data_IF_017424077165
#
_entry.id   IF_017424077165
#
_cell.length_a   1.000
_cell.length_b   1.000
_cell.length_c   1.000
_cell.angle_alpha   90.00
_cell.angle_beta   90.00
_cell.angle_gamma   90.00
#
_symmetry.space_group_name_H-M   'P 1'
#
loop_
_entity.id
_entity.type
_entity.pdbx_description
1 polymer ?
#
# COMPACT_ATOMS: atom_id res chain seq x y z
N UNK A 1 -4.37 -19.04 22.11
CA UNK A 1 -5.39 -18.19 21.04
C UNK A 1 -5.36 -19.41 19.81
N UNK A 2 -6.79 -20.03 20.00
CA UNK A 2 -7.13 -20.56 18.70
C UNK A 2 -6.91 -20.32 17.39
N UNK A 3 -7.40 -20.93 16.13
CA UNK A 3 -6.86 -20.39 14.80
C UNK A 3 -8.69 -19.83 14.73
N UNK A 4 -9.42 -20.41 15.10
CA UNK A 4 -11.32 -19.55 15.40
C UNK A 4 -11.26 -18.02 15.71
N UNK A 5 -10.14 -17.62 17.45
CA UNK A 5 -9.96 -16.62 17.93
C UNK A 5 -9.50 -16.01 16.93
N UNK A 6 -8.12 -16.04 16.15
CA UNK A 6 -7.22 -15.45 15.36
C UNK A 6 -7.74 -14.62 14.29
N UNK A 7 -9.05 -15.40 13.58
CA UNK A 7 -9.86 -14.99 12.76
C UNK A 7 -10.45 -14.01 13.11
N UNK A 8 -11.72 -14.54 13.95
CA UNK A 8 -12.52 -13.96 14.83
C UNK A 8 -11.92 -12.41 15.20
N UNK A 9 -10.69 -11.88 15.77
CA UNK A 9 -9.87 -10.84 16.62
C UNK A 9 -9.62 -10.08 15.06
N UNK A 10 -9.46 -10.54 14.16
CA UNK A 10 -9.30 -9.45 12.68
C UNK A 10 -10.51 -8.54 12.12
N UNK A 11 -11.62 -9.25 12.69
CA UNK A 11 -12.95 -8.15 12.73
C UNK A 11 -13.25 -7.52 11.39
N UNK A 12 -13.26 -8.48 10.65
CA UNK A 12 -12.90 -8.12 8.79
C UNK A 12 -14.33 -8.97 7.72
N UNK A 13 -15.44 -9.58 8.65
CA UNK A 13 -16.47 -10.38 8.11
C UNK A 13 -17.65 -9.18 7.66
N UNK A 14 -17.46 -7.71 7.86
CA UNK A 14 -18.09 -6.62 7.03
C UNK A 14 -16.74 -5.96 6.62
N UNK A 15 -15.67 -6.42 6.04
CA UNK A 15 -14.56 -5.45 5.58
C UNK A 15 -15.34 -4.96 3.86
N UNK A 16 -14.98 -3.84 3.12
CA UNK A 16 -15.23 -3.56 1.97
C UNK A 16 -14.74 -4.28 0.52
N UNK A 17 -15.70 -4.72 -0.06
CA UNK A 17 -15.57 -5.50 -0.84
C UNK A 17 -16.22 -6.99 -0.54
N UNK A 18 -16.74 -7.08 0.54
CA UNK A 18 -17.28 -8.87 0.66
C UNK A 18 -18.87 -8.59 0.04
N UNK A 19 -19.16 -8.59 -1.05
CA UNK A 19 -20.67 -9.15 -1.57
C UNK A 19 -21.66 -9.92 -0.74
N UNK A 20 -21.09 -11.35 -0.42
CA UNK A 20 -21.78 -11.88 0.40
C UNK A 20 -22.42 -11.56 2.03
N UNK A 21 -22.04 -10.76 2.63
CA UNK A 21 -22.01 -10.36 3.83
C UNK A 21 -22.88 -9.50 4.18
N UNK A 22 -22.96 -7.84 2.73
CA UNK A 22 -24.10 -7.15 2.64
C UNK A 22 -25.37 -7.44 2.61
N UNK A 23 -25.63 -8.23 3.70
CA UNK A 23 -26.99 -7.72 4.11
C UNK A 23 -27.12 -6.49 4.39
N UNK A 24 -27.42 -5.65 3.39
CA UNK A 24 -27.45 -4.11 4.06
C UNK A 24 -27.88 -4.11 5.04
N UNK A 25 -27.17 -3.40 5.86
CA UNK A 25 -27.86 -2.42 6.62
C UNK A 25 -28.01 -1.56 5.73
N UNK A 26 -29.31 -1.39 5.18
CA UNK A 26 -30.04 -0.75 4.05
C UNK A 26 -30.22 0.91 5.87
N UNK A 27 -29.20 1.62 5.51
CA UNK A 27 -29.18 2.63 6.35
C UNK A 27 -30.64 3.63 5.60
N UNK A 28 -31.52 3.08 6.46
CA UNK A 28 -33.09 3.36 6.70
C UNK A 28 -33.10 4.92 6.29
N UNK A 29 -32.85 5.42 5.09
CA UNK A 29 -33.06 6.68 4.98
C UNK A 29 -34.03 7.34 5.36
N UNK A 30 -34.32 8.11 6.56
CA UNK A 30 -35.21 8.65 7.55
C UNK A 30 -35.39 10.37 6.74
N UNK A 31 -36.09 10.09 5.81
CA UNK A 31 -35.66 11.48 5.11
C UNK A 31 -37.22 11.44 3.67
N UNK A 32 -37.29 12.59 3.23
CA UNK A 32 -37.98 12.49 1.18
C UNK A 32 -36.88 12.23 0.94
N UNK A 33 -37.08 11.70 -0.37
CA UNK A 33 -36.09 11.08 -1.19
C UNK A 33 -35.58 11.98 -2.26
N UNK A 34 -34.45 12.67 -1.98
CA UNK A 34 -34.10 13.61 -3.32
C UNK A 34 -33.98 13.10 -4.29
N UNK A 35 -34.56 14.22 -5.29
CA UNK A 35 -34.44 13.52 -6.42
C UNK A 35 -32.93 13.71 -7.30
N UNK A 36 -32.36 13.03 -8.08
CA UNK A 36 -31.56 12.61 -8.59
C UNK A 36 -31.00 11.42 -8.67
N UNK A 37 -29.82 11.09 -9.49
CA UNK A 37 -29.48 9.72 -9.37
C UNK A 37 -28.72 9.11 -7.99
N UNK A 38 -28.70 7.78 -7.83
CA UNK A 38 -28.50 7.39 -6.29
C UNK A 38 -26.69 7.83 -6.85
N UNK A 39 -26.02 8.07 -5.58
CA UNK A 39 -24.44 8.10 -5.56
C UNK A 39 -23.60 7.23 -4.30
N UNK A 40 -23.36 6.39 -4.91
CA UNK A 40 -22.44 5.81 -3.51
C UNK A 40 -20.82 6.04 -3.12
N UNK A 41 -21.05 7.14 -1.89
CA UNK A 41 -19.92 7.44 -0.96
C UNK A 41 -19.24 6.10 -0.05
N UNK A 42 -19.76 5.14 0.06
CA UNK A 42 -19.57 3.91 1.29
C UNK A 42 -18.03 3.31 0.88
N UNK A 43 -17.95 3.44 -0.51
CA UNK A 43 -16.10 2.96 -1.11
C UNK A 43 -15.56 3.25 -1.89
N UNK A 44 -14.06 3.37 -2.14
CA UNK A 44 -13.71 3.83 -3.25
C UNK A 44 -13.50 2.97 -4.56
N UNK A 45 -15.01 2.75 -4.80
CA UNK A 45 -15.33 1.64 -5.86
C UNK A 45 -14.48 2.04 -7.34
N UNK A 46 -13.35 1.47 -8.03
CA UNK A 46 -12.92 1.73 -9.45
C UNK A 46 -13.98 1.24 -10.55
N UNK A 47 -15.02 0.37 -9.87
CA UNK A 47 -16.10 0.09 -11.52
C UNK A 47 -17.11 1.06 -12.18
N UNK A 48 -16.97 2.48 -11.45
CA UNK A 48 -17.03 3.68 -12.13
C UNK A 48 -16.58 3.83 -13.10
N UNK A 49 -15.19 2.88 -13.63
CA UNK A 49 -14.29 3.65 -14.77
C UNK A 49 -13.84 2.56 -14.97
N UNK A 50 -13.59 2.31 -16.88
CA UNK A 50 -13.07 1.50 -17.52
C UNK A 50 -11.75 1.58 -17.64
N UNK A 51 -11.45 0.12 -17.37
CA UNK A 51 -9.67 -0.23 -17.71
C UNK A 51 -9.51 0.89 -18.80
N UNK A 52 -8.42 0.71 -18.70
CA UNK A 52 -7.21 1.69 -19.81
C UNK A 52 -7.57 0.85 -20.97
N UNK A 53 -7.61 1.55 -22.02
CA UNK A 53 -8.14 1.06 -23.33
C UNK A 53 -6.52 0.09 -23.90
N UNK A 54 -6.92 -1.18 -24.41
CA UNK A 54 -6.19 -2.23 -25.06
C UNK A 54 -5.80 -3.09 -23.88
N UNK A 55 -6.34 -2.69 -22.61
CA UNK A 55 -5.45 -3.65 -21.47
C UNK A 55 -6.19 -4.68 -22.06
N UNK A 56 -7.56 -5.49 -22.32
CA UNK A 56 -7.66 -6.88 -21.96
C UNK A 56 -7.25 -7.26 -23.57
N UNK A 57 -6.79 -6.91 -24.62
CA UNK A 57 -6.29 -7.03 -26.01
C UNK A 57 -5.03 -7.66 -25.50
N UNK A 58 -3.71 -6.94 -24.68
CA UNK A 58 -2.87 -6.66 -24.04
C UNK A 58 -2.55 -8.23 -22.93
N UNK A 59 -3.47 -8.22 -22.58
CA UNK A 59 -3.62 -9.36 -21.42
C UNK A 59 -3.76 -10.46 -22.57
N UNK A 60 -4.68 -10.74 -23.21
CA UNK A 60 -4.88 -11.90 -24.18
C UNK A 60 -3.71 -12.25 -25.16
N UNK A 61 -3.45 -11.05 -25.58
CA UNK A 61 -1.94 -11.43 -26.40
C UNK A 61 -0.54 -11.94 -25.25
N UNK A 62 -0.86 -11.54 -24.12
CA UNK A 62 0.13 -12.34 -23.38
C UNK A 62 0.12 -13.55 -22.68
N UNK A 63 -1.11 -13.86 -22.87
CA UNK A 63 -1.34 -15.75 -22.89
C UNK A 63 -1.33 -16.33 -24.04
N UNK A 64 -1.06 -16.13 -24.58
CA UNK A 64 -1.55 -16.82 -26.17
C UNK A 64 0.15 -16.67 -26.78
N UNK A 65 1.19 -15.38 -26.27
CA UNK A 65 2.55 -15.73 -26.81
C UNK A 65 3.47 -16.06 -25.55
N UNK A 66 2.45 -16.01 -23.90
CA UNK A 66 3.42 -16.13 -22.95
C UNK A 66 3.71 -17.35 -22.41
N UNK A 67 3.19 -18.19 -23.16
CA UNK A 67 3.39 -19.78 -22.46
C UNK A 67 2.55 -19.98 -21.45
N UNK A 68 1.02 -19.63 -21.73
CA UNK A 68 0.48 -19.80 -20.68
C UNK A 68 0.07 -21.23 -19.34
N UNK A 69 0.69 -21.77 -20.04
CA UNK A 69 1.15 -23.27 -19.18
C UNK A 69 2.12 -23.48 -18.12
N UNK A 70 3.17 -22.64 -18.37
CA UNK A 70 4.60 -22.34 -17.83
C UNK A 70 4.37 -21.79 -16.61
N UNK A 71 4.98 -22.12 -15.25
CA UNK A 71 4.84 -21.12 -14.10
C UNK A 71 6.17 -20.24 -14.87
N UNK A 72 6.07 -18.66 -14.25
CA UNK A 72 6.83 -17.67 -14.15
C UNK A 72 8.05 -18.20 -13.05
N UNK A 73 8.90 -17.49 -13.06
CA UNK A 73 9.98 -16.79 -12.18
C UNK A 73 9.13 -16.07 -11.05
N UNK A 74 8.86 -16.89 -9.44
CA UNK A 74 8.20 -15.92 -7.93
C UNK A 74 8.68 -14.12 -8.47
N UNK A 75 9.65 -13.58 -8.72
CA UNK A 75 9.43 -12.03 -8.70
C UNK A 75 8.65 -11.99 -10.14
N UNK A 76 8.76 -12.40 -10.76
CA UNK A 76 8.38 -11.89 -12.15
C UNK A 76 9.12 -12.25 -13.53
N UNK A 77 8.67 -12.04 -14.64
CA UNK A 77 9.09 -12.49 -16.07
C UNK A 77 10.32 -11.22 -16.08
N UNK A 78 11.64 -11.58 -16.21
CA UNK A 78 12.44 -10.45 -16.41
C UNK A 78 12.58 -9.28 -17.13
N UNK A 79 11.90 -9.56 -18.85
CA UNK A 79 11.38 -8.79 -19.45
C UNK A 79 10.34 -7.99 -19.20
N UNK A 80 9.65 -7.91 -18.33
CA UNK A 80 8.46 -7.34 -17.35
C UNK A 80 9.22 -6.67 -16.59
N UNK A 81 9.86 -7.24 -15.56
CA UNK A 81 10.77 -6.82 -14.77
C UNK A 81 11.45 -5.33 -15.04
N UNK A 82 12.30 -5.61 -16.09
CA UNK A 82 13.32 -4.60 -16.68
C UNK A 82 12.16 -3.69 -17.11
N UNK A 83 10.89 -3.81 -18.00
CA UNK A 83 10.09 -2.41 -18.05
C UNK A 83 9.58 -1.85 -16.88
N UNK A 84 9.18 -3.02 -15.63
CA UNK A 84 8.35 -2.03 -15.01
C UNK A 84 9.44 -1.08 -14.16
N UNK A 85 10.92 -1.61 -14.05
CA UNK A 85 11.96 -0.76 -13.01
C UNK A 85 12.21 0.69 -13.65
N UNK A 86 12.53 0.41 -15.27
CA UNK A 86 11.95 1.44 -16.05
C UNK A 86 10.97 3.01 -16.05
N UNK A 87 10.09 2.24 -15.92
CA UNK A 87 8.77 3.14 -15.65
C UNK A 87 8.55 3.64 -14.67
N UNK A 88 9.02 2.98 -13.10
CA UNK A 88 8.97 2.98 -11.96
C UNK A 88 10.19 3.97 -11.42
N UNK A 89 11.47 4.03 -12.34
CA UNK A 89 12.76 5.04 -12.23
C UNK A 89 12.44 5.80 -12.72
N UNK A 90 11.44 6.31 -13.90
CA UNK A 90 11.46 7.56 -14.34
C UNK A 90 10.42 8.34 -13.67
N UNK A 91 9.40 7.42 -13.30
CA UNK A 91 8.43 8.26 -12.40
C UNK A 91 9.07 8.60 -11.20
N UNK A 92 9.60 7.69 -10.52
CA UNK A 92 10.34 8.11 -8.75
C UNK A 92 11.42 9.02 -8.81
N UNK A 93 12.02 8.98 -9.50
CA UNK A 93 13.44 9.02 -9.92
C UNK A 93 14.37 8.36 -8.78
N UNK A 94 14.01 7.32 -8.70
CA UNK A 94 15.27 6.38 -7.83
C UNK A 94 15.48 5.01 -8.99
N UNK A 95 16.76 4.74 -8.63
CA UNK A 95 17.00 3.71 -9.69
C UNK A 95 17.34 2.47 -9.11
N UNK A 96 16.24 1.63 -9.94
CA UNK A 96 15.52 0.72 -9.41
C UNK A 96 16.45 -0.47 -10.72
N UNK A 97 17.28 -1.37 -9.91
CA UNK A 97 17.55 -2.77 -10.44
C UNK A 97 16.64 -4.03 -10.37
N UNK A 98 15.84 -4.15 -11.23
CA UNK A 98 15.28 -5.52 -11.80
C UNK A 98 15.39 -6.63 -11.43
N UNK A 99 16.56 -7.01 -11.65
CA UNK A 99 16.78 -8.14 -11.10
C UNK A 99 17.04 -8.48 -9.42
N UNK A 100 17.03 -7.31 -8.71
CA UNK A 100 17.69 -7.04 -7.33
C UNK A 100 16.60 -6.41 -6.14
N UNK A 101 15.82 -4.85 -6.74
CA UNK A 101 15.27 -4.51 -6.11
C UNK A 101 13.71 -4.42 -6.43
N UNK A 102 13.15 -4.77 -7.37
CA UNK A 102 11.84 -4.85 -7.75
C UNK A 102 11.38 -6.53 -7.92
N UNK A 103 9.86 -6.95 -7.25
CA UNK A 103 8.97 -7.96 -7.18
C UNK A 103 7.82 -7.44 -7.96
N UNK A 104 7.22 -8.19 -8.55
CA UNK A 104 5.64 -7.87 -9.33
C UNK A 104 4.73 -9.26 -8.01
N UNK A 105 3.93 -8.61 -7.59
CA UNK A 105 3.29 -9.24 -6.99
C UNK A 105 1.24 -9.72 -7.22
N UNK A 106 0.60 -10.28 -6.82
CA UNK A 106 -0.64 -10.35 -7.09
C UNK A 106 -1.73 -9.11 -6.30
N UNK A 107 -1.48 -7.98 -7.00
CA UNK A 107 -2.15 -6.52 -6.58
C UNK A 107 -1.39 -6.24 -5.49
N UNK A 108 -1.11 -4.90 -5.22
CA UNK A 108 -0.63 -4.18 -3.98
C UNK A 108 -0.93 -4.51 -2.73
N UNK A 109 -2.07 -5.39 -2.48
CA UNK A 109 -2.62 -6.03 -1.42
C UNK A 109 -1.59 -7.27 -0.90
N UNK A 110 -1.47 -8.20 -2.25
CA UNK A 110 -0.14 -8.81 -1.96
C UNK A 110 0.85 -8.57 -1.93
N UNK A 111 1.66 -7.10 -1.71
CA UNK A 111 2.82 -6.27 -1.97
C UNK A 111 2.96 -6.49 -0.35
N UNK A 112 1.49 -5.40 -0.11
CA UNK A 112 1.99 -5.81 1.26
C UNK A 112 1.68 -6.63 2.49
N UNK A 113 1.14 -7.64 2.01
CA UNK A 113 1.09 -8.97 2.76
C UNK A 113 2.45 -9.48 3.02
N UNK A 114 3.13 -9.62 1.77
CA UNK A 114 4.68 -10.40 1.64
C UNK A 114 5.78 -9.02 2.36
N UNK A 115 5.35 -8.00 2.34
CA UNK A 115 6.65 -7.04 2.70
C UNK A 115 6.09 -6.97 4.79
N UNK A 116 4.78 -6.85 4.84
CA UNK A 116 4.43 -7.17 6.31
C UNK A 116 5.28 -8.63 7.05
N UNK A 117 4.77 -9.77 5.93
CA UNK A 117 5.18 -10.91 6.58
C UNK A 117 6.58 -11.45 6.34
N UNK A 118 7.23 -10.37 5.36
CA UNK A 118 8.62 -10.82 5.61
C UNK A 118 9.62 -10.07 7.01
N UNK A 119 8.36 -8.96 7.28
CA UNK A 119 9.50 -7.53 8.09
C UNK A 119 8.90 -7.72 9.40
N UNK A 120 7.78 -8.90 10.06
CA UNK A 120 7.10 -8.28 11.41
C UNK A 120 7.74 -9.84 12.31
N UNK A 121 7.85 -9.62 13.09
CA UNK A 121 8.44 -10.76 13.84
C UNK A 121 6.88 -11.11 15.23
N UNK A 122 6.80 -11.84 15.90
CA UNK A 122 5.74 -12.07 16.90
C UNK A 122 6.30 -10.92 18.37
N UNK A 123 5.72 -10.03 18.53
CA UNK A 123 6.09 -9.14 19.70
C UNK A 123 6.50 -7.75 18.83
N UNK A 124 6.62 -7.90 17.82
CA UNK A 124 7.76 -6.48 17.24
C UNK A 124 6.83 -5.27 17.25
N UNK A 125 6.98 -4.30 17.85
CA UNK A 125 6.11 -2.90 17.97
C UNK A 125 5.93 -2.19 16.32
N UNK A 126 5.04 -2.33 15.66
CA UNK A 126 4.55 -1.60 14.50
C UNK A 126 3.83 -0.48 14.59
N UNK A 127 4.47 0.73 13.71
CA UNK A 127 3.54 1.69 14.05
C UNK A 127 3.11 1.97 12.73
N UNK A 128 1.69 2.07 12.90
CA UNK A 128 0.47 2.44 11.74
C UNK A 128 0.06 4.07 12.38
N UNK A 129 -0.15 4.95 10.83
CA UNK A 129 -0.62 6.22 10.85
C UNK A 129 -2.60 5.81 11.06
N UNK A 130 -3.09 6.77 12.07
CA UNK A 130 -4.49 6.27 12.42
C UNK A 130 -5.40 7.72 12.13
N UNK A 131 -6.21 7.83 11.53
CA UNK A 131 -6.46 6.47 10.10
C UNK A 131 -5.37 6.13 9.40
N UNK A 132 -5.16 4.96 8.64
CA UNK A 132 -5.07 4.58 7.71
C UNK A 132 -5.58 3.55 6.99
N UNK A 133 -5.20 2.89 5.78
CA UNK A 133 -5.70 1.51 5.02
C UNK A 133 -6.08 0.39 6.23
N UNK A 134 -7.38 0.01 6.46
CA UNK A 134 -7.69 -0.57 7.60
C UNK A 134 -6.49 -2.12 7.65
N UNK A 135 -6.30 -2.63 6.37
CA UNK A 135 -5.43 -3.64 6.21
C UNK A 135 -4.17 -3.87 6.35
N UNK A 136 -3.15 -2.26 6.32
CA UNK A 136 -2.27 -2.65 7.40
C UNK A 136 -2.33 -2.66 8.68
N UNK A 137 -3.02 -2.40 9.58
CA UNK A 137 -2.87 -2.80 10.78
C UNK A 137 -3.81 -4.19 11.18
N UNK A 138 -4.71 -5.00 10.34
CA UNK A 138 -4.75 -6.06 10.27
C UNK A 138 -3.76 -7.13 10.11
N UNK A 139 -2.81 -6.96 8.55
CA UNK A 139 -1.30 -7.73 8.83
C UNK A 139 -0.37 -7.87 10.00
N UNK A 140 -0.65 -6.55 11.12
CA UNK A 140 0.35 -6.46 11.93
C UNK A 140 -0.39 -6.97 13.39
N UNK A 141 -1.54 -7.38 13.14
CA UNK A 141 -2.68 -8.01 14.03
C UNK A 141 -1.92 -9.30 13.90
N UNK A 142 -2.56 -10.12 12.36
CA UNK A 142 -2.23 -11.06 11.87
C UNK A 142 -0.97 -11.99 12.13
N UNK A 143 0.09 -10.95 11.58
CA UNK A 143 1.58 -11.34 12.25
C UNK A 143 2.01 -11.47 13.79
N UNK A 144 1.31 -10.68 14.70
CA UNK A 144 1.30 -11.23 15.86
C UNK A 144 1.77 -9.87 16.30
N UNK A 145 2.11 -8.38 15.40
CA UNK A 145 2.80 -7.69 15.61
C UNK A 145 2.16 -6.66 16.84
N UNK A 146 2.82 -5.80 17.84
CA UNK A 146 1.82 -4.96 18.29
C UNK A 146 2.12 -3.64 18.01
N UNK A 147 0.83 -3.14 17.90
CA UNK A 147 0.47 -1.79 17.11
C UNK A 147 0.78 -0.90 17.99
N UNK A 148 1.37 0.45 17.28
CA UNK A 148 1.75 1.96 17.87
C UNK A 148 1.03 2.71 17.13
N UNK A 149 -0.04 2.90 17.08
CA UNK A 149 -0.76 3.95 16.81
C UNK A 149 -0.01 5.64 16.51
N UNK A 150 0.25 6.39 15.33
CA UNK A 150 0.38 7.40 15.32
C UNK A 150 -0.17 8.19 14.95
N UNK A 151 -0.91 9.63 15.43
CA UNK A 151 -2.46 9.90 15.32
C UNK A 151 -2.16 11.02 14.04
N UNK A 152 -3.29 10.57 13.53
CA UNK A 152 -2.96 11.96 12.07
C UNK A 152 -3.23 13.61 12.87
N UNK A 153 -2.72 14.09 12.45
CA UNK A 153 -2.43 15.49 12.96
C UNK A 153 -4.25 16.24 12.06
N UNK A 154 -5.01 17.41 12.12
CA UNK A 154 -5.95 17.96 11.43
C UNK A 154 -5.82 19.49 11.74
N UNK A 155 -5.58 19.93 12.63
CA UNK A 155 -5.83 20.81 13.59
C UNK A 155 -4.25 22.10 13.21
N UNK A 156 -4.67 23.30 12.84
CA UNK A 156 -3.44 24.16 12.59
C UNK A 156 -2.83 23.82 11.22
N UNK A 157 -3.45 23.61 10.17
CA UNK A 157 -2.79 23.05 8.98
C UNK A 157 -3.77 23.52 8.03
N UNK A 158 -2.86 24.48 6.92
CA UNK A 158 -3.76 25.16 5.39
C UNK A 158 -3.67 24.03 4.66
N UNK A 159 -4.87 23.14 4.67
CA UNK A 159 -5.09 22.89 3.03
C UNK A 159 -4.96 21.24 3.33
N UNK A 160 -4.39 20.73 4.90
CA UNK A 160 -4.14 19.37 4.67
C UNK A 160 -4.08 18.56 5.98
N UNK A 161 -4.43 16.95 6.18
CA UNK A 161 -3.63 16.62 7.17
C UNK A 161 -1.93 16.20 7.38
N UNK A 162 -2.01 15.53 8.39
CA UNK A 162 -0.45 14.96 8.25
C UNK A 162 0.07 14.71 9.53
N UNK A 163 1.20 14.33 10.17
CA UNK A 163 1.77 13.95 11.09
C UNK A 163 2.41 14.56 11.88
N UNK A 164 2.48 14.10 13.21
CA UNK A 164 3.61 14.76 13.90
C UNK A 164 5.43 14.36 14.24
N UNK A 165 6.27 14.93 13.53
CA UNK A 165 7.31 13.95 13.23
C UNK A 165 7.61 13.87 14.75
N UNK A 166 7.25 14.72 16.22
CA UNK A 166 7.98 14.74 17.99
C UNK A 166 7.24 13.37 17.91
N UNK A 167 5.89 12.94 17.59
CA UNK A 167 5.17 11.91 18.17
C UNK A 167 5.78 10.37 17.44
N UNK A 168 6.14 10.92 16.52
CA UNK A 168 6.92 9.58 15.06
C UNK A 168 7.97 9.37 15.93
N UNK A 169 9.19 10.67 15.85
CA UNK A 169 10.56 10.47 16.45
C UNK A 169 10.19 9.44 18.37
N UNK A 170 9.19 10.16 18.85
CA UNK A 170 9.38 9.39 20.37
C UNK A 170 8.73 7.68 19.91
N UNK A 171 8.13 7.29 19.20
CA UNK A 171 7.51 6.02 18.76
C UNK A 171 8.61 5.20 18.59
N UNK A 172 9.72 5.96 17.51
CA UNK A 172 11.11 4.97 17.19
C UNK A 172 11.99 5.07 18.22
N UNK A 173 12.12 5.75 19.19
CA UNK A 173 12.80 5.74 20.50
C UNK A 173 12.40 4.95 21.90
N UNK A 174 10.90 4.46 21.94
CA UNK A 174 10.12 4.15 22.38
C UNK A 174 10.15 2.00 21.48
N UNK A 175 11.12 2.02 20.51
CA UNK A 175 11.42 0.87 20.28
C UNK A 175 10.56 0.42 18.92
N UNK A 176 9.97 1.10 18.09
CA UNK A 176 9.48 0.49 16.94
C UNK A 176 10.18 0.27 16.17
N UNK A 177 10.02 -0.85 15.03
CA UNK A 177 10.79 -1.74 14.60
C UNK A 177 10.28 -1.53 12.96
N UNK A 178 9.07 -1.39 13.02
CA UNK A 178 8.21 -1.21 11.42
C UNK A 178 7.34 -0.02 11.37
N UNK A 179 7.71 0.80 10.27
CA UNK A 179 6.64 1.82 9.93
C UNK A 179 5.64 1.76 9.04
N UNK A 180 4.61 1.42 8.72
CA UNK A 180 3.88 1.15 7.83
C UNK A 180 2.80 2.72 7.39
N UNK A 181 2.52 3.05 6.39
CA UNK A 181 1.76 4.02 5.95
C UNK A 181 1.59 4.56 4.30
N UNK A 182 0.43 5.09 4.37
CA UNK A 182 -0.28 4.93 2.59
C UNK A 182 -0.33 6.83 2.54
N UNK A 183 0.97 6.67 1.79
CA UNK A 183 1.03 8.24 1.07
C UNK A 183 0.25 8.11 -0.66
N UNK A 184 -0.23 9.02 -1.15
CA UNK A 184 -1.45 9.69 -0.49
C UNK A 184 -2.29 8.85 0.66
N UNK A 185 -2.40 9.10 1.73
CA UNK A 185 -3.24 8.53 2.65
C UNK A 185 -4.75 8.31 2.40
N UNK A 186 -5.24 6.72 2.36
CA UNK A 186 -6.05 5.97 2.36
C UNK A 186 -7.01 5.94 3.91
N UNK A 187 -8.18 6.63 4.66
CA UNK A 187 -8.80 6.94 3.68
C UNK A 187 -8.80 8.65 3.86
N UNK A 188 -8.11 8.99 4.13
CA UNK A 188 -8.02 11.08 4.58
C UNK A 188 -7.94 11.34 3.56
N UNK A 189 -7.20 11.21 2.16
CA UNK A 189 -6.64 11.60 1.01
C UNK A 189 -5.53 12.99 0.90
N UNK A 190 -5.03 12.91 2.06
CA UNK A 190 -4.41 13.80 2.36
C UNK A 190 -2.66 13.53 1.22
N UNK A 191 -1.94 14.28 1.11
CA UNK A 191 -0.59 14.24 0.75
C UNK A 191 0.25 14.73 2.10
N UNK A 192 1.64 13.92 2.57
CA UNK A 192 2.17 14.43 3.18
C UNK A 192 3.36 15.57 2.64
N UNK A 193 3.76 16.63 3.78
CA UNK A 193 4.61 17.69 2.81
C UNK A 193 5.95 17.06 2.45
N UNK A 194 6.93 17.68 1.91
CA UNK A 194 8.08 17.46 2.20
C UNK A 194 8.87 17.34 3.31
N UNK A 195 8.74 18.38 3.71
CA UNK A 195 9.65 18.44 5.56
C UNK A 195 8.56 17.43 6.08
N UNK A 196 7.33 16.71 6.00
CA UNK A 196 7.27 15.24 6.74
C UNK A 196 7.62 14.05 6.20
N UNK A 197 7.97 14.18 4.42
CA UNK A 197 8.55 12.64 3.90
C UNK A 197 9.98 12.59 4.14
N UNK A 198 10.65 13.91 4.19
CA UNK A 198 12.11 13.89 4.24
C UNK A 198 12.32 13.76 6.08
N UNK A 199 11.14 14.22 6.96
CA UNK A 199 11.52 14.30 8.61
C UNK A 199 11.59 12.75 8.99
N UNK A 200 9.79 12.34 8.19
CA UNK A 200 10.21 10.30 8.49
C UNK A 200 11.29 9.91 7.91
N UNK A 201 11.63 9.94 7.04
CA UNK A 201 13.24 9.03 6.61
C UNK A 201 14.14 8.98 6.86
N UNK A 202 14.57 10.74 7.23
CA UNK A 202 15.58 11.08 8.50
C UNK A 202 15.39 10.37 9.59
N UNK A 203 14.40 9.93 10.24
CA UNK A 203 13.99 9.52 11.68
C UNK A 203 14.32 8.03 11.36
N UNK A 204 13.63 7.12 10.29
CA UNK A 204 13.28 5.89 9.97
C UNK A 204 15.36 5.64 9.80
N UNK A 205 15.63 6.28 8.83
CA UNK A 205 17.18 6.25 9.01
C UNK A 205 18.41 6.33 10.13
N UNK A 206 17.93 7.19 11.18
CA UNK A 206 18.51 7.75 12.66
C UNK A 206 18.23 5.98 13.43
N UNK A 207 17.30 5.83 13.49
CA UNK A 207 16.69 5.33 14.51
C UNK A 207 16.85 3.26 13.72
N UNK A 208 17.29 2.90 12.92
CA UNK A 208 17.01 1.97 11.99
C UNK A 208 15.77 1.14 11.64
N UNK A 209 14.60 2.05 11.35
CA UNK A 209 13.15 1.71 11.30
C UNK A 209 12.89 0.99 9.89
N UNK A 210 12.64 0.26 9.81
CA UNK A 210 11.89 -0.30 8.48
C UNK A 210 10.54 0.28 7.73
N UNK A 211 10.63 0.99 6.84
CA UNK A 211 9.50 1.31 6.31
C UNK A 211 8.93 0.98 5.30
N UNK A 212 7.39 0.71 5.25
CA UNK A 212 6.73 0.19 4.14
C UNK A 212 5.43 1.42 3.50
N UNK A 213 6.22 1.90 2.49
CA UNK A 213 5.19 2.96 2.33
C UNK A 213 4.04 2.38 0.94
N UNK A 214 2.99 2.47 0.96
CA UNK A 214 1.78 2.58 0.22
C UNK A 214 1.56 3.86 -0.49
N UNK A 215 1.97 3.77 -1.76
CA UNK A 215 1.96 4.52 -3.34
C UNK A 215 0.99 4.64 -3.72
N UNK A 216 -0.21 3.83 -3.80
CA UNK A 216 -1.09 3.36 -4.71
C UNK A 216 -1.77 4.15 -5.30
N UNK A 217 -2.46 6.10 -4.55
CA UNK A 217 -2.34 6.69 -5.11
C UNK A 217 -1.32 7.81 -5.65
N UNK A 218 -0.25 7.29 -5.79
CA UNK A 218 0.53 8.95 -6.08
C UNK A 218 0.44 9.39 -7.16
N UNK A 219 -0.40 8.79 -8.38
CA UNK A 219 -0.27 9.25 -9.37
C UNK A 219 -1.94 10.28 -9.54
N UNK A 220 -3.08 9.80 -8.32
CA UNK A 220 -4.23 10.40 -8.51
C UNK A 220 -4.21 11.35 -7.65
N UNK A 221 -3.34 12.63 -8.20
CA UNK A 221 -3.19 13.96 -7.55
C UNK A 221 -3.86 15.20 -8.02
N UNK A 222 -4.19 16.15 -6.94
CA UNK A 222 -5.11 16.55 -7.69
C UNK A 222 -4.04 18.21 -8.83
N UNK A 223 -4.53 19.01 -9.64
CA UNK A 223 -3.79 19.79 -9.77
C UNK A 223 -3.69 20.70 -9.19
N UNK A 224 -1.77 21.07 -9.25
CA UNK A 224 -1.42 22.16 -8.30
C UNK A 224 -0.72 21.96 -7.38
N UNK A 225 -0.98 20.23 -7.29
CA UNK A 225 -0.53 19.42 -5.85
C UNK A 225 1.14 18.89 -5.77
N UNK A 226 1.54 18.93 -5.17
CA UNK A 226 2.99 18.67 -5.43
C UNK A 226 3.47 17.10 -4.78
N UNK A 227 3.87 16.30 -5.63
CA UNK A 227 3.53 14.66 -4.08
C UNK A 227 5.75 14.75 -4.13
N UNK A 228 5.69 14.39 -3.11
CA UNK A 228 7.13 13.83 -2.66
C UNK A 228 7.07 12.43 -2.45
N UNK A 229 8.14 11.57 -3.65
CA UNK A 229 8.31 9.97 -3.30
C UNK A 229 9.36 10.08 -2.16
N UNK A 230 9.08 9.09 -1.27
CA UNK A 230 9.83 9.12 0.23
C UNK A 230 11.16 8.21 -0.54
N UNK A 231 11.38 7.23 -1.27
CA UNK A 231 11.97 6.48 -1.89
C UNK A 231 13.74 7.04 -2.72
N UNK A 232 12.94 8.30 -3.32
CA UNK A 232 13.91 9.09 -3.74
C UNK A 232 14.63 10.24 -2.91
N UNK A 233 14.47 10.10 -1.43
CA UNK A 233 15.26 11.24 -0.61
C UNK A 233 16.43 10.85 -0.81
N UNK A 234 17.50 12.02 -0.16
CA UNK A 234 18.52 11.81 0.16
C UNK A 234 18.96 10.89 1.25
N UNK A 235 18.67 11.10 1.99
CA UNK A 235 18.20 10.24 3.54
C UNK A 235 17.49 9.80 3.60
N UNK A 236 17.49 8.34 3.11
CA UNK A 236 16.37 7.24 3.52
C UNK A 236 17.01 6.14 3.94
N UNK A 237 16.18 5.45 5.02
CA UNK A 237 16.75 4.09 5.63
C UNK A 237 16.87 3.39 4.83
N UNK A 238 18.39 2.39 4.98
CA UNK A 238 18.49 1.08 3.78
C UNK A 238 17.15 0.49 4.31
N UNK A 239 16.50 -0.36 5.15
CA UNK A 239 15.81 -0.92 4.62
C UNK A 239 13.70 0.01 5.12
N UNK A 240 14.27 0.10 2.93
CA UNK A 240 13.22 0.83 2.51
C UNK A 240 11.97 -0.32 2.08
N UNK A 241 10.48 -0.22 1.72
CA UNK A 241 9.94 -1.17 0.50
C UNK A 241 8.71 0.12 0.29
N UNK A 242 8.87 0.35 -1.06
CA UNK A 242 7.44 1.12 -1.67
C UNK A 242 6.76 0.14 -2.77
N UNK A 243 5.22 0.39 -2.30
CA UNK A 243 4.21 -0.42 -2.89
C UNK A 243 3.73 0.59 -3.48
N UNK A 244 3.69 0.22 -5.18
CA UNK A 244 2.65 0.54 -6.13
C UNK A 244 1.73 -0.57 -7.13
N UNK A 245 1.06 0.29 -8.00
CA UNK A 245 -0.20 -0.70 -9.12
C UNK A 245 -1.04 -0.27 -9.69
N UNK A 246 -1.04 -0.73 -10.45
CA UNK A 246 -2.17 0.00 -11.48
C UNK A 246 -3.54 -0.23 -10.95
N UNK A 247 -4.33 -1.03 -9.67
CA UNK A 247 -5.18 -1.13 -9.56
C UNK A 247 -5.99 0.02 -9.58
N UNK A 248 -6.03 1.19 -9.16
CA UNK A 248 -6.64 2.64 -8.95
C UNK A 248 -6.43 3.69 -10.12
N UNK A 249 -5.35 3.81 -10.76
CA UNK A 249 -4.73 4.77 -11.35
C UNK A 249 -5.47 4.26 -13.20
N UNK A 250 -5.16 2.90 -13.45
CA UNK A 250 -6.00 2.24 -14.83
C UNK A 250 -7.49 1.97 -14.40
N UNK A 251 -7.44 1.41 -13.65
CA UNK A 251 -8.77 1.05 -13.22
C UNK A 251 -8.56 -0.47 -13.23
N UNK A 252 -7.49 -0.83 -12.89
CA UNK A 252 -7.16 -2.65 -13.74
C UNK A 252 -6.89 -3.19 -12.15
N UNK A 253 -8.12 -3.33 -10.67
CA UNK A 253 -7.71 -3.80 -9.79
C UNK A 253 -8.24 -5.31 -9.96
N UNK A 254 -8.65 -5.54 -11.36
CA UNK A 254 -9.76 -6.93 -11.03
C UNK A 254 -8.30 -8.19 -12.14
N UNK A 255 -7.09 -7.40 -12.64
CA UNK A 255 -6.15 -7.93 -13.42
C UNK A 255 -4.94 -8.45 -12.12
N UNK A 256 -5.24 -7.96 -10.79
CA UNK A 256 -4.38 -8.15 -9.67
C UNK A 256 -2.93 -7.82 -10.15
N UNK A 257 -2.55 -6.77 -10.41
CA UNK A 257 -1.13 -6.87 -10.61
C UNK A 257 -0.96 -5.76 -9.66
N UNK A 258 0.46 -5.65 -9.16
CA UNK A 258 0.99 -4.57 -8.10
C UNK A 258 2.82 -5.21 -8.07
N UNK A 259 3.30 -4.45 -7.70
CA UNK A 259 4.86 -3.99 -7.16
C UNK A 259 5.11 -3.42 -6.52
N UNK A 260 6.82 -4.21 -5.72
CA UNK A 260 7.20 -3.74 -4.66
C UNK A 260 8.59 -3.21 -5.19
N UNK A 261 8.99 -2.55 -4.50
CA UNK A 261 10.60 -1.96 -4.93
C UNK A 261 11.19 -1.29 -3.66
N UNK A 262 12.61 -1.83 -3.69
CA UNK A 262 13.39 -0.97 -2.53
C UNK A 262 14.47 -1.98 -2.16
N UNK A 263 15.02 -2.61 -0.57
CA UNK A 263 16.04 -2.70 0.04
C UNK A 263 15.83 -4.21 -0.81
N UNK A 264 16.71 -4.59 -1.22
CA UNK A 264 17.19 -6.30 -1.83
C UNK A 264 17.04 -7.26 -0.81
N UNK A 265 17.49 -7.24 0.13
CA UNK A 265 17.41 -8.29 0.88
C UNK A 265 15.73 -8.36 1.71
N UNK A 266 14.92 -7.10 1.27
CA UNK A 266 13.41 -7.34 1.74
C UNK A 266 12.89 -8.04 0.96
N UNK A 267 13.14 -7.91 -0.60
CA UNK A 267 12.64 -7.76 -2.00
C UNK A 267 12.63 -9.69 -1.63
N UNK A 268 13.93 -10.14 -1.54
CA UNK A 268 14.23 -11.47 -1.69
C UNK A 268 13.46 -12.60 -0.23
N UNK A 269 13.55 -11.71 0.84
CA UNK A 269 12.33 -12.41 1.62
C UNK A 269 10.84 -12.25 1.30
N UNK A 270 10.52 -11.48 0.73
CA UNK A 270 9.51 -11.35 0.13
C UNK A 270 9.31 -12.51 -1.17
N UNK A 271 10.50 -12.66 -1.89
CA UNK A 271 10.42 -13.36 -2.89
C UNK A 271 10.24 -14.99 -2.48
N UNK A 272 11.24 -15.05 -1.57
CA UNK A 272 10.68 -16.88 -0.66
C UNK A 272 9.33 -17.00 0.06
N UNK A 273 9.03 -15.47 0.67
CA UNK A 273 7.27 -16.05 0.80
C UNK A 273 5.90 -16.00 0.29
N UNK A 274 6.55 -15.46 -1.20
CA UNK A 274 5.63 -15.53 -2.57
C UNK A 274 5.54 -17.05 -3.04
N UNK A 275 7.02 -17.77 -3.31
CA UNK A 275 7.15 -19.32 -3.54
C UNK A 275 6.65 -20.25 -2.99
N UNK A 276 5.72 -20.13 -1.44
CA UNK A 276 4.99 -20.70 -0.46
C UNK A 276 3.73 -20.82 -0.54
#
# INVERSE_FOLDING_TARGET
MTVAEKFSNLGIDNAPGQESLQKSTVLEFRGEKIPGAAVDFSHGDVDAHEPIPGSFEVFAKGVEEGGSQAYTPYRGKKSILEHVAAHLSAFTGLQINPDENLILTPGTQGALFLAAGSNILPGDKVAIVEPDYFANRKMVEFFHGVLVPIPMQYENRIGSAGIDLEILEKAFIDGVKLFIFSNPNNPVGCIYSYEEICGIASLAKKYDVTLIVDELYSRQIYPGMTYTHLCAQKEIPDNLVTIMGPSKTESLSGYRLGAAFGNAEIIERMEKLQAI
#
